data_IF_600375667820
#
_entry.id   IF_600375667820
#
_cell.length_a   1.000
_cell.length_b   1.000
_cell.length_c   1.000
_cell.angle_alpha   90.00
_cell.angle_beta   90.00
_cell.angle_gamma   90.00
#
_symmetry.space_group_name_H-M   'P 1'
#
loop_
_entity.id
_entity.type
_entity.pdbx_description
1 polymer ?
#
# COMPACT_ATOMS: atom_id res chain seq x y z
N UNK A 1 1.70 3.99 44.34
CA UNK A 1 2.50 4.44 42.43
C UNK A 1 1.55 6.12 43.06
N UNK A 2 2.33 6.95 43.01
CA UNK A 2 2.09 8.00 42.46
C UNK A 2 1.80 8.58 41.31
N UNK A 3 0.97 8.67 40.38
CA UNK A 3 -0.10 9.55 39.61
C UNK A 3 1.08 10.77 39.47
N UNK A 4 2.07 10.75 38.96
CA UNK A 4 2.75 11.62 38.15
C UNK A 4 1.70 12.71 36.99
N UNK A 5 0.49 13.27 37.91
CA UNK A 5 -0.23 14.29 37.39
C UNK A 5 0.42 15.90 36.97
N UNK A 6 0.73 16.07 35.51
CA UNK A 6 1.93 17.52 35.01
C UNK A 6 1.57 18.39 36.01
N UNK A 7 0.59 18.56 37.18
CA UNK A 7 -0.02 20.21 38.18
C UNK A 7 1.38 20.17 39.09
N UNK A 8 2.32 19.21 39.72
CA UNK A 8 3.33 19.69 40.24
C UNK A 8 4.58 20.37 39.20
N UNK A 9 4.69 20.76 37.83
CA UNK A 9 5.90 21.14 37.12
C UNK A 9 5.75 22.68 37.12
N UNK A 10 6.83 23.49 37.34
CA UNK A 10 7.00 24.75 36.99
C UNK A 10 6.71 25.30 36.05
N UNK A 11 5.45 26.25 35.80
CA UNK A 11 4.92 26.85 34.67
C UNK A 11 6.05 27.11 33.67
N UNK A 12 6.63 26.99 33.34
CA UNK A 12 7.75 27.00 32.56
C UNK A 12 8.35 25.35 31.88
N UNK A 13 8.12 24.93 32.45
CA UNK A 13 7.90 23.23 31.92
C UNK A 13 6.91 23.01 31.50
N UNK A 14 6.01 23.09 31.97
CA UNK A 14 4.42 22.46 31.54
C UNK A 14 4.25 23.18 30.18
N UNK A 15 4.47 24.93 30.15
CA UNK A 15 4.96 25.63 28.57
C UNK A 15 6.01 24.76 27.75
N UNK A 16 7.04 24.64 28.15
CA UNK A 16 7.94 23.83 27.16
C UNK A 16 7.72 22.28 27.06
N UNK A 17 7.11 21.06 27.66
CA UNK A 17 6.20 20.29 27.26
C UNK A 17 5.04 20.59 26.16
N UNK A 18 4.48 21.62 26.47
CA UNK A 18 3.40 21.94 25.28
C UNK A 18 3.60 21.97 24.19
N UNK A 19 4.55 22.79 24.35
CA UNK A 19 5.17 23.57 23.04
C UNK A 19 5.75 22.50 22.16
N UNK A 20 6.70 21.56 22.78
CA UNK A 20 7.27 20.18 22.23
C UNK A 20 6.01 19.33 21.54
N UNK A 21 5.08 18.96 22.33
CA UNK A 21 4.40 18.14 21.98
C UNK A 21 3.57 18.62 20.42
N UNK A 22 2.94 20.25 20.45
CA UNK A 22 2.42 20.81 19.35
C UNK A 22 3.69 20.63 18.29
N UNK A 23 4.76 20.97 18.13
CA UNK A 23 5.98 21.10 17.46
C UNK A 23 6.11 19.60 16.70
N UNK A 24 5.76 18.44 17.28
CA UNK A 24 6.06 17.32 17.71
C UNK A 24 4.43 16.62 16.69
N UNK A 25 3.43 16.87 17.15
CA UNK A 25 1.82 16.95 16.21
C UNK A 25 2.15 17.40 14.98
N UNK A 26 2.49 18.98 15.53
CA UNK A 26 2.53 19.18 13.63
C UNK A 26 3.90 18.91 12.91
N UNK A 27 4.58 18.22 13.27
CA UNK A 27 5.91 17.61 12.00
C UNK A 27 5.43 15.87 11.82
N UNK A 28 4.49 15.39 12.29
CA UNK A 28 3.94 14.04 12.49
C UNK A 28 3.09 14.67 11.37
N UNK A 29 1.59 15.19 11.49
CA UNK A 29 0.91 16.26 10.14
C UNK A 29 1.75 15.92 9.19
N UNK A 30 2.81 16.72 9.54
CA UNK A 30 3.27 17.17 7.90
C UNK A 30 4.07 15.96 7.35
N UNK A 31 4.85 15.12 7.95
CA UNK A 31 4.79 13.93 7.18
C UNK A 31 3.99 13.03 7.08
N UNK A 32 2.69 12.65 7.53
CA UNK A 32 1.68 12.48 6.90
C UNK A 32 0.91 12.72 6.02
N UNK A 33 1.07 13.55 5.48
CA UNK A 33 1.07 14.91 4.43
C UNK A 33 1.49 14.19 3.23
N UNK A 34 3.11 14.60 3.59
CA UNK A 34 3.96 14.73 2.67
C UNK A 34 3.89 13.11 1.99
N UNK A 35 3.71 12.19 3.04
CA UNK A 35 3.46 10.19 2.55
C UNK A 35 1.99 9.93 2.49
N UNK A 36 1.28 10.84 2.13
CA UNK A 36 -0.16 10.38 2.10
C UNK A 36 -0.03 9.93 0.57
N UNK A 37 -0.73 9.35 0.17
CA UNK A 37 -0.58 8.48 -1.26
C UNK A 37 -1.24 9.11 -1.91
N UNK A 38 -0.75 9.97 -2.59
CA UNK A 38 -1.39 10.94 -4.20
C UNK A 38 -1.93 10.05 -5.13
N UNK A 39 -3.09 10.83 -5.52
CA UNK A 39 -3.95 10.88 -6.33
C UNK A 39 -3.58 8.92 -8.28
N UNK A 40 -2.16 9.48 -8.02
CA UNK A 40 -1.69 8.85 -8.74
C UNK A 40 -0.64 7.46 -8.14
N UNK A 41 -0.40 7.89 -7.09
CA UNK A 41 0.14 6.42 -6.34
C UNK A 41 -1.13 5.49 -5.91
N UNK A 42 -2.36 6.54 -5.75
CA UNK A 42 -3.77 5.34 -5.50
C UNK A 42 -3.51 4.25 -7.04
N UNK A 43 -3.97 5.77 -8.01
CA UNK A 43 -4.51 4.67 -9.40
C UNK A 43 -3.25 3.77 -9.85
N UNK A 44 -2.34 3.92 -9.71
CA UNK A 44 -1.22 3.02 -9.71
C UNK A 44 -0.89 1.72 -8.76
N UNK A 45 -1.21 1.72 -7.44
CA UNK A 45 -1.52 1.02 -6.57
C UNK A 45 -2.97 -0.16 -7.49
N UNK A 46 -4.10 0.77 -7.58
CA UNK A 46 -4.93 -0.44 -8.14
C UNK A 46 -5.49 -1.23 -9.32
N UNK A 47 -4.16 -0.46 -9.75
CA UNK A 47 -4.24 -0.83 -11.43
C UNK A 47 -2.79 -2.09 -11.10
N UNK A 48 -2.16 -2.27 -10.25
CA UNK A 48 -1.30 -3.37 -9.70
C UNK A 48 -1.92 -4.49 -9.06
N UNK A 49 -3.32 -4.03 -8.33
CA UNK A 49 -4.24 -5.31 -7.72
C UNK A 49 -4.98 -5.54 -8.79
N UNK A 50 -5.68 -5.10 -10.13
CA UNK A 50 -6.15 -5.60 -10.99
C UNK A 50 -5.49 -6.35 -11.47
N UNK A 51 -4.15 -6.09 -11.90
CA UNK A 51 -3.76 -7.43 -12.32
C UNK A 51 -3.39 -8.47 -11.51
N UNK A 52 -3.10 -8.74 -10.40
CA UNK A 52 -2.95 -9.80 -9.49
C UNK A 52 -4.16 -10.09 -9.49
N UNK A 53 -5.47 -9.36 -9.42
CA UNK A 53 -6.83 -10.33 -9.65
C UNK A 53 -7.21 -10.99 -10.99
N UNK A 54 -6.23 -10.44 -12.40
CA UNK A 54 -6.88 -11.50 -13.25
C UNK A 54 -5.77 -12.10 -13.18
N UNK A 55 -4.30 -12.78 -13.13
CA UNK A 55 -3.52 -13.48 -12.72
C UNK A 55 -4.25 -14.39 -11.76
N UNK A 56 -4.28 -14.18 -10.78
CA UNK A 56 -5.78 -15.21 -9.67
C UNK A 56 -6.67 -15.97 -10.60
N UNK A 57 -7.69 -14.94 -11.09
CA UNK A 57 -8.29 -15.54 -12.23
C UNK A 57 -7.92 -16.37 -12.91
N UNK A 58 -6.90 -15.81 -14.11
CA UNK A 58 -5.98 -16.93 -14.87
C UNK A 58 -5.39 -18.61 -14.26
N UNK A 59 -5.01 -18.08 -13.24
CA UNK A 59 -4.76 -19.18 -12.21
C UNK A 59 -5.65 -20.27 -11.64
N UNK A 60 -6.72 -20.01 -11.20
CA UNK A 60 -8.02 -20.66 -10.88
C UNK A 60 -8.48 -20.85 -12.07
N UNK A 61 -8.43 -20.75 -13.45
CA UNK A 61 -9.56 -21.32 -14.57
C UNK A 61 -10.76 -20.57 -15.04
N UNK A 62 -10.89 -19.41 -13.95
CA UNK A 62 -12.02 -18.44 -14.09
C UNK A 62 -11.39 -16.96 -15.82
N UNK A 63 -11.48 -18.06 -16.94
CA UNK A 63 -11.29 -17.19 -17.82
C UNK A 63 -11.72 -16.36 -17.86
N UNK A 64 -13.27 -16.31 -18.19
CA UNK A 64 -14.09 -14.92 -18.17
C UNK A 64 -13.90 -14.11 -17.48
N UNK A 65 -13.54 -14.09 -15.81
CA UNK A 65 -13.36 -12.90 -15.32
C UNK A 65 -11.93 -12.71 -15.53
N UNK A 66 -11.07 -12.99 -16.25
CA UNK A 66 -9.66 -12.49 -16.56
C UNK A 66 -10.32 -11.53 -17.61
N UNK A 67 -10.54 -12.22 -18.65
CA UNK A 67 -11.11 -11.14 -19.50
C UNK A 67 -11.78 -9.94 -19.73
N UNK A 68 -13.11 -10.24 -18.46
CA UNK A 68 -13.60 -9.06 -18.19
C UNK A 68 -12.63 -7.54 -17.54
N UNK A 69 -11.78 -8.24 -16.57
CA UNK A 69 -10.66 -7.40 -16.51
C UNK A 69 -9.91 -6.78 -17.40
N UNK A 70 -9.26 -7.49 -18.18
CA UNK A 70 -8.78 -7.18 -19.10
C UNK A 70 -9.42 -6.37 -19.88
N UNK A 71 -10.40 -5.97 -20.43
CA UNK A 71 -11.35 -5.86 -21.49
C UNK A 71 -11.52 -4.84 -20.92
N UNK A 72 -12.15 -4.11 -19.60
CA UNK A 72 -12.03 -2.90 -18.55
C UNK A 72 -10.97 -2.41 -18.64
N UNK A 73 -10.05 -2.75 -18.18
CA UNK A 73 -8.49 -1.99 -18.94
C UNK A 73 -8.55 -0.84 -20.34
N UNK A 74 -8.39 -2.19 -21.15
CA UNK A 74 -8.31 -1.38 -23.01
C UNK A 74 -9.44 -0.41 -22.71
N UNK A 75 -10.65 -0.73 -22.34
CA UNK A 75 -12.00 0.25 -22.71
C UNK A 75 -10.95 1.59 -21.69
N UNK A 76 -10.87 1.87 -20.79
CA UNK A 76 -10.89 3.06 -20.75
C UNK A 76 -9.08 3.46 -20.89
N UNK A 77 -8.28 3.12 -21.42
CA UNK A 77 -7.44 3.39 -22.04
C UNK A 77 -7.66 3.85 -23.25
N UNK A 78 -8.88 3.28 -24.25
CA UNK A 78 -9.62 3.63 -25.38
C UNK A 78 -9.91 4.52 -24.86
N UNK A 79 -10.70 5.16 -23.89
CA UNK A 79 -11.82 6.42 -23.24
C UNK A 79 -10.87 7.54 -23.42
N UNK A 80 -9.33 7.14 -22.79
CA UNK A 80 -8.30 7.84 -22.91
C UNK A 80 -7.86 8.48 -24.10
N UNK A 81 -8.18 8.14 -25.31
CA UNK A 81 -7.50 8.36 -26.35
C UNK A 81 -6.35 7.59 -27.21
N UNK A 82 -5.77 6.81 -26.08
CA UNK A 82 -5.18 5.82 -26.55
C UNK A 82 -5.52 4.72 -28.10
N UNK A 83 -4.44 4.48 -28.43
CA UNK A 83 -4.44 2.90 -29.82
C UNK A 83 -4.74 2.27 -28.89
N UNK A 84 -5.69 1.26 -29.26
CA UNK A 84 -6.12 0.06 -28.92
C UNK A 84 -5.38 -0.77 -29.39
N UNK A 85 -5.00 -1.39 -30.38
CA UNK A 85 -3.92 -2.20 -30.32
C UNK A 85 -2.65 -2.06 -29.46
N UNK A 86 -1.86 -1.45 -29.47
CA UNK A 86 -0.85 -0.49 -28.92
C UNK A 86 -1.22 -0.94 -27.66
N UNK A 87 -2.09 0.00 -26.93
CA UNK A 87 -2.50 -0.38 -25.52
C UNK A 87 -2.67 -1.69 -25.36
N UNK A 88 -2.98 -2.95 -25.79
CA UNK A 88 -2.95 -4.45 -25.69
C UNK A 88 -2.13 -5.01 -25.58
N UNK A 89 -0.83 -4.83 -26.82
CA UNK A 89 0.47 -4.89 -26.82
C UNK A 89 0.89 -4.59 -25.16
N UNK A 90 1.05 -3.38 -24.91
CA UNK A 90 1.43 -2.81 -23.87
C UNK A 90 1.24 -3.03 -22.98
N UNK A 91 -0.03 -3.11 -22.79
CA UNK A 91 -0.49 -3.94 -21.06
C UNK A 91 -0.33 -4.89 -20.92
N UNK A 92 -0.17 -6.30 -21.80
CA UNK A 92 0.65 -7.95 -22.06
C UNK A 92 1.70 -7.59 -21.33
N UNK A 93 2.52 -6.81 -21.98
CA UNK A 93 4.12 -6.85 -22.17
C UNK A 93 4.43 -5.95 -20.26
N UNK A 94 3.38 -5.22 -20.09
CA UNK A 94 3.52 -4.45 -18.61
C UNK A 94 2.99 -5.52 -17.82
N UNK A 95 1.84 -6.10 -17.95
CA UNK A 95 1.61 -7.12 -17.23
C UNK A 95 2.30 -8.60 -16.56
N UNK A 96 3.22 -8.59 -17.29
CA UNK A 96 4.61 -9.91 -17.23
C UNK A 96 5.40 -9.48 -16.55
N UNK A 97 5.92 -8.01 -17.13
CA UNK A 97 6.84 -7.29 -16.20
C UNK A 97 6.69 -7.12 -14.82
N UNK A 98 5.56 -6.79 -14.35
CA UNK A 98 5.01 -6.25 -13.16
C UNK A 98 4.99 -7.43 -12.11
N UNK A 99 4.60 -8.95 -12.77
CA UNK A 99 4.34 -9.67 -12.08
C UNK A 99 6.13 -10.58 -11.43
N UNK A 100 6.84 -10.38 -12.82
CA UNK A 100 7.96 -10.80 -12.06
C UNK A 100 8.70 -9.91 -11.08
N UNK A 101 8.36 -8.51 -11.26
CA UNK A 101 9.04 -7.68 -10.00
C UNK A 101 8.62 -7.62 -8.85
N UNK A 102 7.21 -8.01 -8.73
CA UNK A 102 6.37 -8.25 -7.71
C UNK A 102 6.91 -9.59 -6.77
N UNK A 103 7.04 -11.04 -7.84
CA UNK A 103 7.62 -12.26 -7.24
C UNK A 103 8.81 -11.76 -6.51
N UNK A 104 9.84 -11.36 -7.80
CA UNK A 104 11.41 -11.01 -6.77
C UNK A 104 10.77 -9.92 -5.72
N UNK A 105 10.46 -9.52 -5.58
CA UNK A 105 10.04 -8.58 -4.74
C UNK A 105 9.67 -8.81 -3.23
N UNK A 106 8.63 -9.94 -3.04
CA UNK A 106 8.21 -10.80 -2.41
C UNK A 106 9.03 -11.71 -1.82
N UNK A 107 9.78 -12.71 -2.98
CA UNK A 107 10.77 -13.48 -2.97
C UNK A 107 12.15 -12.63 -2.03
N UNK A 108 12.45 -11.49 -1.80
CA UNK A 108 13.56 -10.70 -0.95
C UNK A 108 13.28 -11.14 -0.15
N UNK A 109 14.20 -11.73 0.86
CA UNK A 109 14.27 -12.78 2.26
C UNK A 109 13.54 -11.18 3.40
N UNK A 110 13.36 -10.29 3.18
CA UNK A 110 12.22 -9.82 4.48
C UNK A 110 10.96 -9.44 4.25
N UNK A 111 10.30 -10.18 3.39
CA UNK A 111 9.22 -10.73 3.87
C UNK A 111 9.08 -12.13 4.03
N UNK A 112 9.75 -12.75 3.55
CA UNK A 112 9.99 -14.03 4.35
C UNK A 112 10.23 -14.56 4.94
N UNK A 113 11.33 -13.71 5.87
CA UNK A 113 11.81 -12.97 7.30
C UNK A 113 10.63 -12.64 8.64
N UNK A 114 9.61 -11.92 7.57
CA UNK A 114 8.44 -11.23 8.35
C UNK A 114 7.31 -12.41 8.31
N UNK A 115 6.92 -13.35 7.49
CA UNK A 115 6.03 -14.78 7.31
C UNK A 115 6.57 -15.83 8.61
N UNK A 116 7.95 -15.62 8.08
CA UNK A 116 8.64 -16.57 9.52
C UNK A 116 8.22 -16.05 10.69
N UNK A 117 8.63 -14.66 10.65
CA UNK A 117 7.99 -14.36 12.26
C UNK A 117 6.43 -13.94 13.00
N UNK A 118 5.71 -14.27 11.94
CA UNK A 118 4.27 -14.20 12.27
C UNK A 118 3.86 -15.92 12.09
N UNK A 119 4.35 -16.23 11.83
CA UNK A 119 4.37 -17.61 11.83
C UNK A 119 4.68 -18.17 13.19
N UNK A 120 5.73 -17.62 13.33
CA UNK A 120 6.05 -18.45 15.06
C UNK A 120 5.85 -17.31 15.98
N UNK A 121 4.51 -16.12 15.73
CA UNK A 121 3.76 -15.82 16.93
C UNK A 121 3.33 -16.69 17.49
N UNK A 122 3.32 -17.05 18.66
CA UNK A 122 1.90 -17.90 19.50
C UNK A 122 0.58 -17.27 20.20
N UNK A 123 -0.43 -17.49 19.41
CA UNK A 123 -1.78 -17.16 19.62
C UNK A 123 -1.85 -16.68 20.92
N UNK A 124 -1.21 -15.42 21.42
CA UNK A 124 -1.31 -14.98 22.64
C UNK A 124 -1.61 -13.39 22.73
N UNK A 125 -2.79 -13.16 23.09
CA UNK A 125 -3.53 -12.53 23.88
C UNK A 125 -4.79 -11.67 23.60
N UNK A 126 -5.84 -12.72 23.66
CA UNK A 126 -7.32 -11.95 24.03
C UNK A 126 -7.56 -12.65 24.99
N UNK A 127 -7.35 -11.91 25.97
CA UNK A 127 -7.79 -12.15 27.55
C UNK A 127 -8.68 -10.86 27.73
#
# INVERSE_FOLDING_TARGET
>A
MADDTDDDLPEILIRRKRKHARAQAKSTARRKARNAPRRDDLARGAYYVLLLTMDEAEKQGEIERANRIRRRMLLMMEDALFDQSASAVAFDGHADTVFQDVEAWVGTGRFAKRREAEAGRPAADTK
#
